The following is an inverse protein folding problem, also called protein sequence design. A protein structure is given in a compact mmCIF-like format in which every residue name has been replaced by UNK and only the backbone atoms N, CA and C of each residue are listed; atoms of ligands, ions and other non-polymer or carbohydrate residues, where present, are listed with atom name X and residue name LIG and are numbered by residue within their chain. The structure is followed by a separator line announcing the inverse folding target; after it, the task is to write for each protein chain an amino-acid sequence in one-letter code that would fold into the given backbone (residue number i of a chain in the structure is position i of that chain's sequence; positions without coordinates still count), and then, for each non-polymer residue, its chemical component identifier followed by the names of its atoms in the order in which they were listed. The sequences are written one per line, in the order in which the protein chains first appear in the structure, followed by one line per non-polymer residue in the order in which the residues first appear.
data_IF_599478385039
#
_entry.id   IF_599478385039
#
_cell.length_a   1.000
_cell.length_b   1.000
_cell.length_c   1.000
_cell.angle_alpha   90.00
_cell.angle_beta   90.00
_cell.angle_gamma   90.00
#
_symmetry.space_group_name_H-M   'P 1'
#
loop_
_entity.id
_entity.type
_entity.pdbx_description
1 polymer ?
#
# COMPACT_ATOMS: atom_id res chain seq x y z
N UNK A 1 -6.08 -2.13 36.38
CA UNK A 1 -7.24 -1.08 36.84
C UNK A 1 -7.00 -0.17 37.58
N UNK A 2 -6.23 0.52 37.16
CA UNK A 2 -5.11 1.51 37.26
C UNK A 2 -6.34 3.32 37.08
N UNK A 3 -6.61 2.83 35.96
CA UNK A 3 -7.09 4.08 35.23
C UNK A 3 -9.14 3.95 35.21
N UNK A 4 -9.69 4.97 35.08
CA UNK A 4 -11.14 4.48 34.86
C UNK A 4 -10.64 4.94 33.00
N UNK A 5 -12.26 4.32 32.54
CA UNK A 5 -12.45 4.62 31.27
C UNK A 5 -12.23 5.77 30.51
N UNK A 6 -12.02 7.13 31.06
CA UNK A 6 -11.78 8.34 30.74
C UNK A 6 -10.22 8.99 30.63
N UNK A 7 -10.05 8.08 31.93
CA UNK A 7 -8.40 8.57 32.05
C UNK A 7 -7.62 7.06 31.06
N UNK A 8 -7.80 6.16 30.84
CA UNK A 8 -7.47 5.24 29.97
C UNK A 8 -7.13 6.30 28.40
N UNK A 9 -8.37 6.80 27.71
CA UNK A 9 -7.93 7.84 26.65
C UNK A 9 -6.72 8.99 26.62
N UNK A 10 -6.56 8.97 27.41
CA UNK A 10 -5.40 10.29 27.77
C UNK A 10 -4.47 9.65 28.07
N UNK A 11 -4.26 8.43 28.94
CA UNK A 11 -3.21 7.66 29.69
C UNK A 11 -1.74 7.53 28.84
N UNK A 12 -0.66 8.41 29.28
CA UNK A 12 0.42 8.35 28.66
C UNK A 12 0.74 7.25 28.17
N UNK A 13 1.16 6.29 28.68
CA UNK A 13 1.04 4.56 28.72
C UNK A 13 0.42 3.89 26.78
N UNK A 14 -0.66 4.88 26.65
CA UNK A 14 -1.23 4.72 25.01
C UNK A 14 0.26 5.17 24.13
N UNK A 15 0.60 6.04 24.23
CA UNK A 15 1.99 6.72 23.39
C UNK A 15 3.04 5.85 23.67
N UNK A 16 3.05 5.41 25.01
CA UNK A 16 4.27 5.11 25.71
C UNK A 16 4.70 3.84 26.76
N UNK A 17 4.02 2.73 25.90
CA UNK A 17 3.36 1.53 26.39
C UNK A 17 5.04 0.44 26.63
N UNK A 18 5.56 0.76 27.86
CA UNK A 18 6.21 -0.20 28.25
C UNK A 18 5.99 -2.01 28.55
N UNK A 19 4.92 -1.89 28.50
CA UNK A 19 4.77 -3.60 28.36
C UNK A 19 4.04 -3.71 27.03
N UNK A 20 4.91 -4.46 25.98
CA UNK A 20 4.28 -5.03 24.45
C UNK A 20 4.37 -6.68 24.58
N UNK A 21 3.73 -7.05 23.42
CA UNK A 21 3.37 -8.46 23.20
C UNK A 21 4.60 -8.35 21.30
N UNK A 22 4.73 -7.49 21.13
CA UNK A 22 5.23 -7.52 19.54
C UNK A 22 6.63 -7.29 19.90
N UNK A 23 7.33 -8.06 18.72
CA UNK A 23 8.90 -7.89 18.23
C UNK A 23 9.80 -6.62 18.76
N UNK A 24 8.86 -5.48 18.65
CA UNK A 24 9.58 -3.56 18.78
C UNK A 24 8.96 -3.17 19.70
N UNK A 25 9.41 -2.47 20.28
CA UNK A 25 8.81 -1.03 21.69
C UNK A 25 8.78 0.40 20.86
N UNK A 26 8.04 1.13 21.08
CA UNK A 26 8.26 2.37 20.57
C UNK A 26 9.04 3.25 21.84
N UNK A 27 9.98 3.66 21.19
CA UNK A 27 11.19 4.76 21.77
C UNK A 27 10.78 6.24 21.98
N UNK A 28 10.51 6.51 20.97
CA UNK A 28 10.44 7.61 20.65
C UNK A 28 9.07 8.18 19.47
N UNK A 29 8.73 9.30 19.34
CA UNK A 29 8.01 9.72 18.27
C UNK A 29 7.72 11.54 17.65
N UNK A 30 7.94 11.64 16.51
CA UNK A 30 7.27 13.11 16.37
C UNK A 30 5.80 12.89 15.72
N UNK A 31 5.04 13.53 16.00
CA UNK A 31 3.85 13.36 15.15
C UNK A 31 4.30 14.17 13.45
N UNK A 32 3.69 13.45 12.71
CA UNK A 32 3.87 13.69 11.00
C UNK A 32 5.05 13.54 10.38
N UNK A 33 6.37 13.13 11.30
CA UNK A 33 7.69 12.79 11.04
C UNK A 33 8.04 11.81 11.46
N UNK A 34 8.40 11.02 12.67
CA UNK A 34 8.80 9.29 12.69
C UNK A 34 8.36 8.60 13.58
N UNK A 35 8.97 7.81 13.67
CA UNK A 35 8.21 6.91 15.08
C UNK A 35 9.61 6.09 15.05
N UNK A 36 10.81 5.97 16.08
CA UNK A 36 11.52 4.78 16.69
C UNK A 36 11.05 4.03 17.53
N UNK A 37 11.56 2.89 17.20
CA UNK A 37 11.62 1.72 17.96
C UNK A 37 12.81 0.71 18.28
N UNK A 38 13.01 0.00 19.45
CA UNK A 38 14.03 -0.41 19.68
C UNK A 38 13.12 -2.18 19.71
N UNK A 39 14.73 -3.09 20.14
CA UNK A 39 13.94 -4.74 19.37
C UNK A 39 13.24 -4.63 21.07
N UNK A 40 12.41 -5.77 21.15
CA UNK A 40 12.19 -6.09 22.56
C UNK A 40 12.62 -7.58 22.44
N UNK A 41 13.48 -7.67 23.62
CA UNK A 41 14.58 -8.68 23.88
C UNK A 41 13.90 -9.71 24.34
N UNK A 42 12.60 -9.60 25.35
CA UNK A 42 11.97 -10.53 25.69
C UNK A 42 10.70 -10.99 24.36
N UNK A 43 10.71 -10.83 23.20
CA UNK A 43 9.77 -11.41 22.46
C UNK A 43 9.49 -12.82 22.69
N UNK A 44 8.28 -13.02 22.54
CA UNK A 44 7.97 -14.62 22.60
C UNK A 44 8.81 -15.64 21.49
N UNK A 45 8.71 -15.33 20.28
CA UNK A 45 9.62 -15.88 19.26
C UNK A 45 11.28 -15.40 18.94
N UNK A 46 11.85 -14.83 20.20
CA UNK A 46 13.07 -14.45 19.99
C UNK A 46 13.24 -13.41 19.46
N UNK A 47 14.41 -12.44 20.36
CA UNK A 47 14.39 -11.66 20.07
C UNK A 47 15.04 -10.84 18.31
N UNK A 48 14.35 -9.89 17.65
CA UNK A 48 14.86 -9.48 16.35
C UNK A 48 15.98 -9.59 16.15
N UNK A 49 16.65 -9.23 15.03
CA UNK A 49 18.26 -9.34 14.77
C UNK A 49 18.42 -7.92 14.39
N UNK A 50 17.39 -6.85 14.08
CA UNK A 50 17.45 -5.51 13.86
C UNK A 50 17.26 -4.78 15.51
N UNK A 51 18.38 -4.50 16.06
CA UNK A 51 18.13 -3.39 17.24
C UNK A 51 17.50 -2.66 17.61
N UNK A 52 17.10 -1.64 16.57
CA UNK A 52 16.41 -0.47 15.80
C UNK A 52 15.64 -0.28 14.77
N UNK A 53 14.80 0.31 14.63
CA UNK A 53 13.90 0.41 13.39
C UNK A 53 13.37 2.17 13.24
N UNK A 54 13.51 2.36 12.45
CA UNK A 54 13.15 4.45 12.38
C UNK A 54 12.00 4.59 11.30
N UNK A 55 10.72 4.53 11.45
CA UNK A 55 9.96 4.65 10.82
C UNK A 55 10.33 6.22 10.40
N UNK A 56 9.97 6.32 9.31
CA UNK A 56 9.84 8.16 8.71
C UNK A 56 8.78 8.15 7.77
N UNK A 57 8.06 9.41 8.41
CA UNK A 57 6.59 10.03 7.73
C UNK A 57 7.41 10.70 5.99
N UNK A 58 7.27 10.53 4.92
CA UNK A 58 7.92 11.02 3.66
C UNK A 58 6.43 11.24 2.83
N UNK A 59 6.95 11.81 2.29
CA UNK A 59 6.24 11.76 0.97
C UNK A 59 6.85 10.82 -0.40
N UNK A 60 5.79 10.42 -1.42
CA UNK A 60 6.22 9.70 -2.57
C UNK A 60 7.09 10.24 -3.26
N UNK A 61 7.01 11.71 -3.53
CA UNK A 61 8.33 12.82 -4.17
C UNK A 61 9.88 12.17 -3.74
N UNK A 62 9.85 12.14 -2.10
CA UNK A 62 11.26 11.80 -1.85
C UNK A 62 11.98 10.62 -1.22
N UNK A 63 11.07 9.54 -1.63
CA UNK A 63 11.38 7.73 -1.64
C UNK A 63 12.12 7.52 -2.83
N UNK A 64 12.39 8.12 -3.89
CA UNK A 64 13.70 8.06 -4.45
C UNK A 64 15.05 8.33 -4.06
N UNK A 65 15.03 9.58 -3.51
CA UNK A 65 15.93 10.36 -3.39
C UNK A 65 16.86 9.81 -2.03
N UNK A 66 15.98 9.65 -1.13
CA UNK A 66 16.02 8.58 0.17
C UNK A 66 16.84 7.02 -0.11
N UNK A 67 15.81 6.76 -0.98
CA UNK A 67 16.55 5.17 -1.32
C UNK A 67 17.72 5.32 -1.75
N UNK A 68 18.75 6.39 -2.95
CA UNK A 68 19.41 6.76 -3.80
C UNK A 68 20.36 7.49 -2.95
N UNK A 69 20.53 7.70 -1.50
CA UNK A 69 21.20 8.10 -1.10
C UNK A 69 21.95 7.11 0.86
N UNK A 70 20.71 6.21 0.52
CA UNK A 70 21.01 5.54 1.56
C UNK A 70 20.26 5.93 2.93
N UNK A 71 19.63 6.86 2.81
CA UNK A 71 18.78 7.44 3.94
C UNK A 71 17.76 6.63 4.31
N UNK A 72 16.69 5.88 3.15
CA UNK A 72 16.05 4.78 3.43
C UNK A 72 16.31 3.28 2.84
N UNK A 73 16.30 2.53 4.00
CA UNK A 73 16.19 1.10 3.77
C UNK A 73 15.38 0.45 2.76
N UNK A 74 13.95 1.04 2.87
CA UNK A 74 12.76 0.52 2.88
C UNK A 74 11.64 1.12 2.68
N UNK A 75 10.85 1.08 1.82
CA UNK A 75 9.37 1.35 1.34
C UNK A 75 8.62 0.54 1.85
N UNK A 76 7.37 1.17 2.66
CA UNK A 76 6.30 0.19 2.71
C UNK A 76 5.62 0.32 1.54
N UNK A 77 4.70 -1.02 1.08
CA UNK A 77 4.44 -1.10 0.36
C UNK A 77 2.83 -0.68 0.11
N UNK A 78 2.27 -0.06 0.78
CA UNK A 78 0.68 0.28 1.17
C UNK A 78 0.08 1.64 1.81
N UNK A 79 1.24 2.35 2.24
CA UNK A 79 1.44 3.68 2.34
C UNK A 79 2.54 4.55 2.21
N UNK A 80 3.16 4.44 1.67
CA UNK A 80 4.85 4.72 0.59
C UNK A 80 5.13 4.58 -0.49
N UNK A 81 3.97 4.44 -1.13
CA UNK A 81 4.01 3.93 -2.66
C UNK A 81 5.27 4.33 -3.49
N UNK A 82 6.07 4.50 -3.64
CA UNK A 82 6.95 4.95 -5.01
C UNK A 82 5.98 5.17 -5.97
N UNK A 83 5.78 7.04 -6.95
CA UNK A 83 5.71 7.07 -7.78
C UNK A 83 5.96 6.47 -9.35
N UNK A 84 5.11 6.34 -10.05
CA UNK A 84 5.14 5.69 -11.01
C UNK A 84 6.11 6.04 -12.10
N UNK A 85 6.05 7.50 -12.35
CA UNK A 85 7.27 8.09 -12.39
C UNK A 85 8.72 7.42 -12.59
N UNK A 86 8.60 7.24 -10.86
CA UNK A 86 10.41 6.69 -10.32
C UNK A 86 10.84 5.32 -10.23
N UNK A 87 9.50 4.42 -11.24
CA UNK A 87 9.64 3.04 -11.03
C UNK A 87 11.09 2.54 -11.70
N UNK A 88 11.38 3.25 -12.83
CA UNK A 88 12.50 3.03 -13.39
C UNK A 88 14.07 3.14 -13.05
N UNK A 89 13.71 4.20 -12.15
CA UNK A 89 14.59 5.19 -11.80
C UNK A 89 15.20 3.96 -10.24
N UNK A 90 14.41 3.93 -9.71
CA UNK A 90 14.43 3.05 -8.54
C UNK A 90 14.91 1.45 -8.94
N UNK A 91 14.34 1.38 -9.84
CA UNK A 91 14.90 -0.07 -10.79
C UNK A 91 16.13 -0.37 -10.88
N UNK A 92 17.16 0.78 -11.22
CA UNK A 92 18.24 1.30 -11.62
C UNK A 92 18.98 1.53 -10.33
N UNK A 93 19.06 1.47 -9.47
CA UNK A 93 19.43 1.82 -8.21
C UNK A 93 20.75 0.80 -7.76
N UNK A 94 21.79 0.33 -8.14
CA UNK A 94 22.62 -0.58 -7.72
C UNK A 94 22.33 -0.92 -5.76
N UNK A 95 22.01 -0.22 -5.04
CA UNK A 95 21.88 -0.50 -3.69
C UNK A 95 20.62 -0.82 -2.67
N UNK A 96 19.49 -1.09 -3.94
CA UNK A 96 18.22 -1.64 -3.34
C UNK A 96 17.83 -2.86 -4.25
N UNK A 97 17.02 -3.69 -3.76
CA UNK A 97 16.93 -4.74 -4.19
C UNK A 97 14.75 -4.79 -4.42
N UNK A 98 14.34 -4.81 -5.82
CA UNK A 98 12.57 -4.30 -6.10
C UNK A 98 12.36 -5.55 -6.01
N UNK A 99 11.32 -5.48 -5.10
CA UNK A 99 10.58 -6.77 -5.39
C UNK A 99 8.86 -6.53 -5.61
N UNK A 100 8.19 -7.23 -6.25
CA UNK A 100 6.77 -6.94 -6.59
C UNK A 100 6.02 -7.84 -6.11
N UNK A 101 4.56 -7.34 -5.53
CA UNK A 101 4.04 -8.15 -4.90
C UNK A 101 2.96 -8.78 -5.68
N UNK A 102 2.10 -9.78 -4.95
CA UNK A 102 0.89 -10.34 -5.98
C UNK A 102 -0.15 -8.93 -6.11
N UNK A 103 -0.97 -8.28 -7.19
CA UNK A 103 -1.52 -7.58 -7.16
C UNK A 103 -3.05 -7.85 -5.81
N UNK A 104 -3.14 -7.00 -4.71
CA UNK A 104 -3.62 -7.09 -3.91
C UNK A 104 -5.57 -6.16 -3.74
N UNK A 105 -5.12 -5.37 -4.42
CA UNK A 105 -5.81 -4.14 -4.47
C UNK A 105 -6.76 -4.08 -5.78
N UNK A 106 -7.65 -3.53 -6.18
CA UNK A 106 -8.03 -2.86 -7.51
C UNK A 106 -8.26 -1.87 -7.18
N UNK A 107 -8.36 -0.50 -8.47
CA UNK A 107 -8.78 0.61 -8.57
C UNK A 107 -9.96 0.44 -9.77
N UNK A 108 -11.17 1.02 -8.91
CA UNK A 108 -12.31 0.91 -9.61
C UNK A 108 -12.94 2.16 -9.51
N UNK A 109 -14.34 2.48 -11.03
CA UNK A 109 -14.59 3.59 -10.98
C UNK A 109 -16.20 3.07 -10.60
N UNK A 110 -17.01 3.98 -9.03
CA UNK A 110 -17.77 3.47 -8.75
C UNK A 110 -18.84 4.50 -9.09
N UNK A 111 -19.67 3.79 -9.65
CA UNK A 111 -20.99 4.84 -11.27
C UNK A 111 -22.26 4.61 -9.91
N UNK A 112 -22.67 6.07 -9.25
CA UNK A 112 -23.98 6.07 -8.88
C UNK A 112 -24.90 5.75 -9.73
N UNK A 113 -25.37 4.03 -9.50
CA UNK A 113 -26.88 3.98 -10.04
C UNK A 113 -28.01 5.09 -10.21
N UNK A 114 -28.13 5.63 -9.09
CA UNK A 114 -29.40 6.64 -9.35
C UNK A 114 -29.53 7.52 -10.15
N UNK A 115 -28.24 8.16 -10.38
CA UNK A 115 -27.41 9.17 -11.38
C UNK A 115 -27.39 8.48 -12.58
N UNK A 116 -26.76 7.65 -13.02
CA UNK A 116 -26.67 6.97 -14.02
C UNK A 116 -27.45 5.32 -14.01
N UNK A 117 -28.68 5.86 -14.58
CA UNK A 117 -29.78 4.40 -14.47
C UNK A 117 -30.10 3.42 -15.13
N UNK A 118 -29.54 3.54 -16.37
CA UNK A 118 -29.58 3.36 -17.75
C UNK A 118 -28.46 2.22 -17.92
N UNK A 119 -28.61 0.95 -17.39
CA UNK A 119 -27.28 -0.08 -17.50
C UNK A 119 -26.25 -0.13 -18.90
N UNK A 120 -26.89 0.25 -20.56
CA UNK A 120 -26.37 0.58 -21.35
C UNK A 120 -25.52 1.98 -21.55
N UNK A 121 -25.77 2.95 -20.62
CA UNK A 121 -24.63 3.60 -20.41
C UNK A 121 -23.31 3.11 -19.72
N UNK A 122 -24.10 2.91 -18.39
CA UNK A 122 -22.82 2.37 -17.26
C UNK A 122 -21.85 1.32 -18.41
N UNK A 123 -22.49 0.52 -19.46
CA UNK A 123 -21.68 -0.67 -20.05
C UNK A 123 -20.55 0.48 -21.05
N UNK A 124 -21.46 1.27 -21.65
CA UNK A 124 -20.51 2.38 -22.54
C UNK A 124 -19.49 3.03 -22.10
N UNK A 125 -19.60 3.27 -20.96
CA UNK A 125 -18.47 4.03 -19.96
C UNK A 125 -16.95 2.46 -20.17
N UNK A 126 -17.42 1.46 -19.60
CA UNK A 126 -16.21 0.51 -19.68
C UNK A 126 -16.19 0.27 -21.19
N UNK A 127 -16.80 -0.04 -22.29
CA UNK A 127 -15.89 -0.06 -23.37
C UNK A 127 -15.31 0.85 -24.03
N UNK A 128 -15.68 2.41 -23.30
CA UNK A 128 -14.78 3.26 -23.53
C UNK A 128 -13.45 3.73 -23.11
N UNK A 129 -13.05 2.75 -22.28
CA UNK A 129 -12.01 3.08 -21.39
C UNK A 129 -10.70 1.73 -22.16
N UNK A 130 -10.02 2.46 -22.51
CA UNK A 130 -8.31 1.39 -23.21
C UNK A 130 -8.09 1.04 -21.29
N UNK A 131 -8.07 -0.47 -21.00
CA UNK A 131 -7.84 -0.56 -19.52
C UNK A 131 -6.31 -1.28 -19.81
N UNK A 132 -6.30 -1.72 -21.03
CA UNK A 132 -4.94 -2.38 -21.45
C UNK A 132 -3.90 -1.13 -21.25
N UNK A 133 -3.86 0.06 -21.95
CA UNK A 133 -3.28 1.52 -22.38
C UNK A 133 -3.04 1.55 -20.92
N UNK A 134 -3.71 1.92 -20.25
CA UNK A 134 -3.74 2.18 -18.85
C UNK A 134 -2.69 1.36 -18.30
N UNK A 135 -2.75 -0.25 -17.98
CA UNK A 135 -2.07 -0.61 -17.75
C UNK A 135 -0.37 -0.95 -18.07
N UNK A 136 -0.13 -0.98 -19.57
CA UNK A 136 0.99 -0.59 -20.13
C UNK A 136 1.64 0.82 -19.99
N UNK A 137 0.86 1.83 -19.75
CA UNK A 137 1.46 2.79 -20.31
C UNK A 137 2.02 3.92 -18.79
N UNK A 138 0.58 3.66 -18.03
CA UNK A 138 0.81 4.43 -16.81
C UNK A 138 1.54 3.52 -15.60
N UNK A 139 1.07 1.97 -15.55
CA UNK A 139 1.46 1.40 -14.63
C UNK A 139 2.73 0.25 -15.23
N UNK A 140 3.00 0.60 -16.41
CA UNK A 140 4.51 0.51 -16.88
C UNK A 140 4.19 -1.37 -16.89
N UNK A 141 3.22 -1.87 -17.28
CA UNK A 141 3.32 -3.09 -16.72
C UNK A 141 3.02 -3.96 -15.47
N UNK A 142 2.75 -2.83 -14.48
CA UNK A 142 3.21 -3.72 -13.39
C UNK A 142 1.70 -3.39 -12.58
N UNK A 143 1.26 -4.35 -12.77
CA UNK A 143 -0.57 -4.83 -12.49
C UNK A 143 -0.93 -6.21 -13.44
N UNK A 144 -2.43 -6.03 -13.02
CA UNK A 144 -3.25 -7.00 -14.47
C UNK A 144 -4.53 -6.44 -14.69
N UNK A 145 -5.07 -6.06 -15.83
CA UNK A 145 -6.68 -5.84 -16.14
C UNK A 145 -7.37 -6.57 -15.29
N UNK A 146 -8.27 -6.23 -13.74
CA UNK A 146 -8.94 -6.77 -13.41
C UNK A 146 -10.00 -7.30 -14.31
N UNK A 147 -10.53 -8.62 -13.86
CA UNK A 147 -11.71 -9.33 -14.61
C UNK A 147 -12.88 -9.15 -13.25
N UNK A 148 -12.74 -8.48 -12.67
CA UNK A 148 -14.10 -8.63 -11.45
C UNK A 148 -13.70 -8.02 -10.48
N UNK A 149 -14.21 -8.18 -9.17
CA UNK A 149 -14.19 -6.77 -7.94
C UNK A 149 -13.08 -7.80 -7.35
N UNK A 150 -12.58 -9.01 -7.43
CA UNK A 150 -11.52 -9.60 -6.36
C UNK A 150 -10.38 -9.57 -7.67
N UNK A 151 -8.79 -9.75 -7.05
CA UNK A 151 -7.96 -9.23 -7.65
C UNK A 151 -7.54 -11.03 -7.94
N UNK A 152 -6.84 -11.39 -9.05
CA UNK A 152 -6.38 -12.76 -9.32
C UNK A 152 -5.72 -13.67 -8.04
N UNK A 153 -4.81 -12.60 -6.94
CA UNK A 153 -4.74 -13.18 -5.91
C UNK A 153 -4.89 -13.49 -4.53
N UNK A 154 -6.90 -13.39 -4.63
CA UNK A 154 -7.69 -13.87 -4.09
C UNK A 154 -8.16 -15.25 -4.16
N UNK A 155 -8.23 -16.12 -2.93
CA UNK A 155 -8.61 -17.15 -3.18
C UNK A 155 -10.47 -17.41 -3.47
N UNK A 156 -11.07 -16.06 -3.89
CA UNK A 156 -12.04 -16.68 -4.34
C UNK A 156 -12.38 -15.72 -5.34
N UNK A 157 -11.21 -15.50 -6.02
CA UNK A 157 -11.21 -15.18 -8.29
C UNK A 157 -12.10 -15.92 -8.50
N UNK A 158 -12.74 -15.77 -9.46
CA UNK A 158 -13.41 -16.51 -10.40
C UNK A 158 -12.27 -16.34 -12.06
N UNK A 159 -11.49 -17.48 -12.12
CA UNK A 159 -10.58 -16.66 -13.35
C UNK A 159 -11.43 -17.50 -14.54
N UNK A 160 -12.98 -18.46 -14.48
CA UNK A 160 -13.48 -18.30 -15.67
C UNK A 160 -14.46 -16.60 -16.13
N UNK A 161 -14.22 -15.44 -15.09
CA UNK A 161 -14.68 -14.20 -15.63
C UNK A 161 -13.15 -13.65 -16.47
N UNK A 162 -13.55 -13.41 -17.92
CA UNK A 162 -12.73 -12.67 -18.90
C UNK A 162 -13.22 -11.57 -18.55
N UNK A 163 -11.97 -10.23 -18.59
CA UNK A 163 -12.33 -9.04 -18.30
C UNK A 163 -12.82 -8.40 -19.79
N UNK A 164 -14.16 -7.64 -19.70
CA UNK A 164 -14.34 -6.96 -21.15
C UNK A 164 -13.51 -6.38 -21.32
N UNK A 165 -13.10 -6.32 -22.92
CA UNK A 165 -12.17 -5.36 -23.10
C UNK A 165 -12.68 -4.01 -24.37
N UNK A 166 -11.77 -2.84 -24.26
CA UNK A 166 -12.05 -1.68 -24.60
C UNK A 166 -12.67 -2.13 -26.54
N UNK A 167 -13.95 -1.70 -26.74
CA UNK A 167 -14.79 -1.83 -27.48
C UNK A 167 -15.23 -0.53 -28.42
N UNK A 168 -15.00 0.80 -28.90
CA UNK A 168 -15.37 1.96 -29.49
C UNK A 168 -16.71 1.58 -29.83
N UNK A 169 -16.81 0.77 -30.65
CA UNK A 169 -18.36 0.40 -31.55
C UNK A 169 -19.41 0.67 -30.44
N UNK A 170 -18.86 -0.18 -29.42
CA UNK A 170 -20.33 -0.58 -28.80
C UNK A 170 -20.57 0.61 -27.83
N UNK A 171 -19.73 1.04 -27.77
CA UNK A 171 -19.73 2.56 -26.62
C UNK A 171 -20.41 3.33 -27.05
#
# INVERSE_FOLDING_TARGET
EQYTEEELKTAEWFNHPDVVSGPYMVTDFDVDHYISYKANENYWKGAPKIAKLNIKIVSGSQLYAGLQSGEIDITQPTMSVIPEEDYDSVEALSNVNVVYGEPVTNQSVFIQTKNVPDVRVRQAMLYAIDRKMVLEQLLKGKGEVADGFLSSARPYNDDSIVPEQQEVEKA
#
